data_IF_184749454370
#
_entry.id   IF_184749454370
#
_cell.length_a   1.000
_cell.length_b   1.000
_cell.length_c   1.000
_cell.angle_alpha   90.00
_cell.angle_beta   90.00
_cell.angle_gamma   90.00
#
_symmetry.space_group_name_H-M   'P 1'
#
loop_
_entity.id
_entity.type
_entity.pdbx_description
1 polymer ?
#
# COMPACT_ATOMS: atom_id res chain seq x y z
N UNK A 1 -0.93 -24.04 7.62
CA UNK A 1 -1.19 -24.71 6.69
C UNK A 1 -2.31 -24.33 5.63
N UNK A 2 -2.24 -24.60 4.43
CA UNK A 2 -3.55 -24.16 3.06
C UNK A 2 -4.14 -25.44 2.31
N UNK A 3 -5.20 -25.35 2.79
CA UNK A 3 -6.08 -25.97 2.16
C UNK A 3 -5.87 -26.32 0.51
N UNK A 4 -5.33 -27.38 -0.38
CA UNK A 4 -5.35 -27.26 -1.39
C UNK A 4 -6.28 -28.22 -2.25
N UNK A 5 -6.95 -27.93 -3.20
CA UNK A 5 -8.33 -28.73 -3.33
C UNK A 5 -8.55 -28.71 -4.90
N UNK A 6 -8.48 -30.19 -5.74
CA UNK A 6 -8.24 -30.08 -7.05
C UNK A 6 -9.98 -30.78 -7.42
N UNK A 7 -10.64 -30.55 -8.12
CA UNK A 7 -11.58 -30.69 -8.73
C UNK A 7 -11.37 -31.50 -10.67
N UNK A 8 -11.31 -32.91 -10.56
CA UNK A 8 -10.62 -33.61 -11.34
C UNK A 8 -11.65 -33.60 -12.51
N UNK A 9 -13.19 -33.89 -11.94
CA UNK A 9 -14.14 -34.04 -13.24
C UNK A 9 -13.92 -32.34 -14.34
N UNK A 10 -13.86 -31.56 -13.34
CA UNK A 10 -13.89 -29.80 -14.37
C UNK A 10 -12.45 -29.77 -15.40
N UNK A 11 -11.58 -30.64 -14.67
CA UNK A 11 -10.16 -30.40 -14.81
C UNK A 11 -9.89 -30.70 -16.13
N UNK A 12 -9.66 -29.94 -16.82
CA UNK A 12 -8.76 -29.99 -18.96
C UNK A 12 -7.90 -30.37 -19.12
N UNK A 13 -6.38 -30.56 -17.84
CA UNK A 13 -5.32 -30.52 -17.91
C UNK A 13 -4.57 -30.14 -18.84
N UNK A 14 -4.93 -28.66 -18.71
CA UNK A 14 -4.31 -27.53 -19.59
C UNK A 14 -2.96 -27.30 -18.84
N UNK A 15 -2.50 -27.22 -17.35
CA UNK A 15 -1.43 -27.14 -16.90
C UNK A 15 -0.92 -25.37 -16.67
N UNK A 16 -2.07 -24.78 -16.32
CA UNK A 16 -2.28 -23.41 -16.22
C UNK A 16 -1.59 -23.12 -14.39
N UNK A 17 -2.01 -23.94 -14.05
CA UNK A 17 -1.67 -23.79 -12.29
C UNK A 17 -0.42 -24.42 -11.87
N UNK A 18 0.25 -25.27 -12.56
CA UNK A 18 1.39 -25.51 -12.77
C UNK A 18 2.77 -24.04 -13.18
N UNK A 19 2.25 -23.80 -13.97
CA UNK A 19 2.88 -22.74 -14.88
C UNK A 19 3.18 -21.29 -14.06
N UNK A 20 2.14 -20.92 -13.35
CA UNK A 20 1.60 -20.00 -12.73
C UNK A 20 2.46 -19.76 -11.32
N UNK A 21 2.55 -20.99 -10.69
CA UNK A 21 2.56 -21.22 -9.52
C UNK A 21 4.22 -20.69 -8.92
N UNK A 22 4.63 -19.60 -7.83
CA UNK A 22 5.78 -19.54 -7.69
C UNK A 22 6.52 -20.37 -6.58
N UNK A 23 6.10 -20.95 -5.52
CA UNK A 23 6.30 -22.22 -5.14
C UNK A 23 6.49 -23.64 -5.68
N UNK A 24 6.61 -23.67 -7.25
CA UNK A 24 5.93 -25.09 -7.67
C UNK A 24 5.17 -25.81 -7.18
N UNK A 25 4.57 -25.84 -6.49
CA UNK A 25 3.40 -27.07 -5.79
C UNK A 25 3.15 -27.56 -6.59
N UNK A 26 2.90 -27.52 -8.01
CA UNK A 26 1.76 -28.44 -8.93
C UNK A 26 2.69 -28.80 -9.62
N UNK A 27 2.73 -29.97 -9.73
CA UNK A 27 3.58 -31.08 -10.96
C UNK A 27 2.91 -31.54 -11.44
N UNK A 28 3.26 -31.85 -13.05
CA UNK A 28 2.61 -33.09 -13.71
C UNK A 28 3.49 -33.96 -14.34
N UNK A 29 3.77 -34.96 -14.52
CA UNK A 29 4.72 -35.92 -15.37
C UNK A 29 4.76 -35.82 -16.98
N UNK A 30 3.53 -35.66 -17.45
CA UNK A 30 3.31 -35.68 -18.34
C UNK A 30 2.43 -34.32 -18.96
N UNK A 31 2.04 -34.27 -20.15
CA UNK A 31 0.99 -33.29 -20.39
C UNK A 31 -0.56 -33.38 -20.37
N UNK A 32 -0.58 -34.77 -20.53
CA UNK A 32 -1.91 -35.42 -19.94
C UNK A 32 -2.42 -36.13 -18.75
N UNK A 33 -1.29 -35.20 -17.72
CA UNK A 33 -2.05 -36.07 -16.20
C UNK A 33 -2.83 -34.93 -15.62
N UNK A 34 -3.43 -35.16 -14.82
CA UNK A 34 -3.89 -34.15 -13.80
C UNK A 34 -2.65 -33.52 -13.10
N UNK A 35 -2.59 -32.03 -13.11
CA UNK A 35 -1.60 -31.65 -12.06
C UNK A 35 -2.04 -32.05 -10.38
N UNK A 36 -1.26 -32.43 -9.42
CA UNK A 36 -1.14 -32.85 -8.31
C UNK A 36 -0.03 -32.05 -7.74
N UNK A 37 -0.70 -32.01 -6.28
CA UNK A 37 0.20 -31.37 -5.57
C UNK A 37 1.88 -32.01 -5.10
N UNK A 38 2.70 -31.64 -4.65
CA UNK A 38 3.95 -32.21 -3.97
C UNK A 38 3.57 -32.43 -2.78
N UNK A 39 4.73 -33.38 -2.06
CA UNK A 39 4.41 -33.36 -0.47
C UNK A 39 4.51 -32.19 0.26
N UNK A 40 4.27 -31.58 0.85
CA UNK A 40 4.49 -30.53 2.15
C UNK A 40 3.81 -29.40 1.60
N UNK A 41 3.22 -29.36 0.01
CA UNK A 41 2.16 -28.75 -1.01
C UNK A 41 1.51 -27.49 0.21
N UNK A 42 1.25 -27.96 0.99
CA UNK A 42 0.12 -27.03 1.85
C UNK A 42 1.34 -26.04 3.17
N UNK A 43 2.25 -26.64 3.42
CA UNK A 43 2.91 -25.95 4.10
C UNK A 43 4.06 -24.59 2.94
N UNK A 44 4.22 -25.01 2.22
CA UNK A 44 4.84 -24.08 0.72
C UNK A 44 3.39 -23.09 -0.16
N UNK A 45 2.49 -23.38 0.28
CA UNK A 45 1.39 -22.49 -0.35
C UNK A 45 1.26 -21.10 0.30
N UNK A 46 1.46 -20.03 -0.37
CA UNK A 46 1.60 -18.52 -0.38
C UNK A 46 0.43 -18.07 -0.14
N UNK A 47 -0.64 -18.71 -0.87
CA UNK A 47 -2.07 -18.41 -0.73
C UNK A 47 -2.39 -16.72 -1.36
N UNK A 48 -1.60 -17.12 -2.70
CA UNK A 48 -1.56 -16.41 -4.04
C UNK A 48 -2.51 -16.33 -4.68
N UNK A 49 -3.37 -17.54 -4.64
CA UNK A 49 -4.30 -17.67 -5.75
C UNK A 49 -4.31 -17.28 -7.16
N UNK A 50 -2.87 -17.36 -7.55
CA UNK A 50 -2.74 -17.27 -9.03
C UNK A 50 -3.12 -18.12 -9.49
N UNK A 51 -2.97 -19.73 -9.14
CA UNK A 51 -3.53 -21.26 -9.67
C UNK A 51 -5.06 -20.83 -9.91
N UNK A 52 -5.58 -20.86 -8.93
CA UNK A 52 -6.99 -20.55 -8.68
C UNK A 52 -7.71 -19.33 -10.22
N UNK A 53 -6.87 -18.17 -9.99
CA UNK A 53 -7.59 -17.46 -11.13
C UNK A 53 -7.17 -17.64 -12.46
N UNK A 54 -6.09 -18.68 -12.34
CA UNK A 54 -5.19 -19.00 -13.98
C UNK A 54 -5.83 -20.49 -14.40
N UNK A 55 -7.22 -20.76 -13.67
CA UNK A 55 -8.18 -21.99 -14.24
C UNK A 55 -8.91 -21.96 -14.80
N UNK A 56 -9.10 -22.45 -16.23
CA UNK A 56 -9.77 -21.75 -17.42
C UNK A 56 -11.69 -22.52 -16.79
N UNK A 57 -11.24 -23.37 -15.87
CA UNK A 57 -12.22 -24.02 -15.43
C UNK A 57 -13.24 -24.18 -14.00
N UNK A 58 -12.43 -23.55 -13.62
CA UNK A 58 -12.57 -23.21 -12.23
C UNK A 58 -12.34 -24.78 -11.14
N UNK A 59 -11.41 -25.50 -11.87
CA UNK A 59 -11.23 -26.85 -11.15
C UNK A 59 -10.15 -26.93 -10.14
N UNK A 60 -9.85 -25.52 -9.29
CA UNK A 60 -8.96 -26.00 -8.10
C UNK A 60 -9.34 -24.82 -7.23
N UNK A 61 -9.14 -24.86 -6.12
CA UNK A 61 -9.57 -23.88 -4.68
C UNK A 61 -8.51 -23.68 -4.03
N UNK A 62 -8.29 -22.97 -3.04
CA UNK A 62 -7.40 -22.77 -2.06
C UNK A 62 -7.99 -22.28 -0.74
N UNK A 63 -8.14 -22.48 0.53
CA UNK A 63 -8.86 -22.31 1.76
C UNK A 63 -10.57 -22.22 1.65
N UNK A 64 -10.65 -22.83 0.60
CA UNK A 64 -12.13 -23.19 0.20
C UNK A 64 -12.35 -21.52 -1.03
N UNK A 65 -11.52 -20.58 -1.27
CA UNK A 65 -11.50 -19.91 -2.15
C UNK A 65 -11.68 -20.57 -3.59
N UNK A 66 -12.72 -20.45 -5.05
CA UNK A 66 -12.42 -20.65 -5.91
C UNK A 66 -12.26 -19.93 -7.20
N UNK A 67 -12.71 -19.93 -8.35
CA UNK A 67 -12.76 -19.28 -9.57
C UNK A 67 -13.67 -18.06 -9.19
N UNK A 68 -14.42 -17.84 -8.82
CA UNK A 68 -16.27 -17.06 -8.89
C UNK A 68 -16.01 -16.50 -7.46
N UNK A 69 -14.04 -16.75 -6.94
CA UNK A 69 -14.17 -15.49 -5.77
C UNK A 69 -12.98 -14.42 -6.57
N UNK A 70 -12.36 -14.94 -7.77
CA UNK A 70 -11.81 -13.70 -8.17
C UNK A 70 -12.14 -12.33 -9.39
N UNK A 71 -11.97 -11.80 -9.23
CA UNK A 71 -12.58 -10.56 -10.24
C UNK A 71 -12.26 -11.17 -11.71
N UNK A 72 -12.88 -10.38 -12.34
CA UNK A 72 -12.67 -11.02 -14.03
C UNK A 72 -11.75 -9.78 -14.88
N UNK A 73 -11.01 -10.22 -15.49
CA UNK A 73 -10.49 -9.00 -16.13
C UNK A 73 -11.56 -8.32 -16.81
N UNK A 74 -11.29 -7.26 -16.95
CA UNK A 74 -12.54 -5.91 -17.77
C UNK A 74 -11.60 -5.87 -18.73
N UNK A 75 -11.92 -6.82 -19.93
CA UNK A 75 -11.09 -6.58 -21.31
C UNK A 75 -11.57 -5.41 -22.49
N UNK A 76 -12.25 -4.37 -21.64
CA UNK A 76 -12.93 -3.23 -22.19
C UNK A 76 -11.35 -2.45 -21.95
N UNK A 77 -11.20 -2.32 -20.59
CA UNK A 77 -10.60 -1.69 -19.63
C UNK A 77 -9.18 -1.64 -20.25
N UNK A 78 -8.56 -1.10 -21.18
CA UNK A 78 -7.55 -0.83 -21.88
C UNK A 78 -6.97 0.17 -21.36
N UNK A 79 -5.70 0.45 -20.03
CA UNK A 79 -5.12 1.41 -20.33
C UNK A 79 -3.83 1.54 -20.48
N UNK A 80 -3.13 2.80 -21.67
CA UNK A 80 -2.53 3.22 -22.38
C UNK A 80 -1.26 3.89 -21.68
N UNK A 81 -0.06 3.43 -22.15
CA UNK A 81 1.64 3.71 -21.29
C UNK A 81 1.36 5.35 -20.90
N UNK A 82 0.69 6.24 -21.58
CA UNK A 82 0.72 7.47 -21.71
C UNK A 82 0.15 7.83 -20.51
N UNK A 83 -1.27 7.36 -20.37
CA UNK A 83 -2.11 7.63 -19.09
C UNK A 83 -1.20 7.51 -17.57
N UNK A 84 -0.33 6.01 -17.65
CA UNK A 84 -0.23 6.04 -16.67
C UNK A 84 1.58 6.90 -16.75
N UNK A 85 1.94 7.36 -17.54
CA UNK A 85 2.81 8.00 -17.80
C UNK A 85 2.83 9.47 -17.20
N UNK A 86 1.42 9.77 -17.65
CA UNK A 86 0.94 11.32 -16.57
C UNK A 86 0.71 11.49 -15.88
N UNK A 87 -0.43 9.89 -14.87
CA UNK A 87 -0.59 10.02 -13.94
C UNK A 87 0.60 9.97 -12.81
N UNK A 88 1.53 9.38 -13.45
CA UNK A 88 2.99 9.24 -12.40
C UNK A 88 3.92 10.93 -12.83
N UNK A 89 3.77 11.37 -13.95
CA UNK A 89 4.43 13.29 -14.08
C UNK A 89 3.52 13.99 -13.28
N UNK A 90 2.33 14.12 -13.45
CA UNK A 90 1.34 14.77 -12.63
C UNK A 90 1.23 15.33 -11.36
N UNK A 91 1.89 13.64 -10.58
CA UNK A 91 1.60 13.58 -8.98
C UNK A 91 2.37 14.28 -8.17
N UNK A 92 2.03 15.20 -7.32
CA UNK A 92 2.93 15.79 -6.81
C UNK A 92 2.59 15.96 -5.47
N UNK A 93 4.06 16.39 -4.39
CA UNK A 93 3.37 16.20 -2.96
C UNK A 93 2.89 17.77 -2.84
N UNK A 94 1.16 17.60 -2.43
CA UNK A 94 0.36 18.87 -2.24
C UNK A 94 0.46 19.14 -1.12
N UNK A 95 0.79 20.45 -0.69
CA UNK A 95 0.93 21.30 1.22
C UNK A 95 -0.32 22.21 0.75
N UNK A 96 -1.09 22.06 0.22
CA UNK A 96 -2.42 23.22 0.61
C UNK A 96 -3.75 22.36 0.51
N UNK A 97 -4.26 22.63 1.27
CA UNK A 97 -5.80 21.56 1.32
C UNK A 97 -6.78 23.05 1.61
N UNK A 98 -7.72 22.61 0.81
CA UNK A 98 -9.24 22.92 0.82
C UNK A 98 -9.80 23.24 2.23
N UNK A 99 -9.19 22.48 2.85
CA UNK A 99 -9.81 22.15 4.68
C UNK A 99 -11.13 21.71 4.77
N UNK A 100 -11.93 21.35 3.49
CA UNK A 100 -13.14 20.74 3.93
C UNK A 100 -12.83 18.94 3.76
N UNK A 101 -13.79 18.39 5.12
CA UNK A 101 -13.65 17.09 5.11
C UNK A 101 -12.97 15.97 4.07
N UNK A 102 -12.38 15.40 4.27
CA UNK A 102 -12.52 14.03 3.43
C UNK A 102 -13.75 13.01 3.59
N UNK A 103 -14.37 12.23 2.77
CA UNK A 103 -15.39 11.50 3.13
C UNK A 103 -14.69 9.97 3.52
N UNK A 104 -15.28 9.04 4.48
CA UNK A 104 -14.39 8.09 4.70
C UNK A 104 -14.59 6.60 3.45
N UNK A 105 -15.63 6.92 3.13
CA UNK A 105 -16.01 6.28 1.52
C UNK A 105 -15.18 6.48 0.52
N UNK A 106 -13.96 7.33 0.03
CA UNK A 106 -12.90 7.55 -0.37
C UNK A 106 -11.74 7.11 0.35
N UNK A 107 -11.60 7.02 1.23
CA UNK A 107 -10.82 6.67 1.60
C UNK A 107 -10.54 5.07 1.70
N UNK A 108 -12.02 4.27 1.96
CA UNK A 108 -12.49 2.91 1.55
C UNK A 108 -12.37 2.67 0.49
N UNK A 109 -12.55 3.56 -0.73
CA UNK A 109 -12.07 2.79 -2.09
C UNK A 109 -10.75 2.84 -2.16
N UNK A 110 -10.09 3.82 -1.74
CA UNK A 110 -8.66 4.03 -2.08
C UNK A 110 -7.73 2.42 -1.58
N UNK A 111 -8.39 2.09 0.12
CA UNK A 111 -7.54 1.00 0.79
C UNK A 111 -8.23 -0.27 -0.20
N UNK A 112 -9.41 -0.21 -1.00
CA UNK A 112 -9.77 -1.44 -1.35
C UNK A 112 -8.78 -2.03 -3.06
N UNK A 113 -8.44 -1.11 -3.10
CA UNK A 113 -7.63 -1.28 -4.32
C UNK A 113 -6.08 -1.50 -3.88
N UNK A 114 -5.21 -0.70 -2.70
CA UNK A 114 -4.18 -0.28 -2.13
C UNK A 114 -3.93 -1.88 -2.09
N UNK A 115 -5.14 -2.81 -1.44
CA UNK A 115 -4.54 -4.14 -1.13
C UNK A 115 -4.10 -5.18 -1.81
N UNK A 116 -4.38 -4.45 -3.70
CA UNK A 116 -3.77 -5.24 -4.64
C UNK A 116 -2.26 -5.07 -4.75
N UNK A 117 -1.78 -3.89 -3.73
CA UNK A 117 -0.21 -4.06 -4.56
C UNK A 117 0.76 -5.28 -3.82
N UNK A 118 1.77 -5.31 -4.52
CA UNK A 118 2.47 -6.80 -4.03
C UNK A 118 2.76 -6.47 -3.01
N UNK A 119 3.78 -7.84 -2.39
CA UNK A 119 3.83 -7.83 -1.00
C UNK A 119 4.69 -8.89 -1.14
N UNK A 120 6.07 -9.51 0.06
CA UNK A 120 7.00 -9.82 -0.19
C UNK A 120 6.06 -11.26 -0.07
N UNK A 121 6.48 -12.68 -0.91
CA UNK A 121 5.82 -14.04 -0.17
C UNK A 121 4.02 -13.90 -0.13
N UNK A 122 3.85 -13.19 -1.02
CA UNK A 122 1.91 -12.70 -0.82
C UNK A 122 1.48 -12.86 0.64
N UNK A 123 2.63 -11.71 1.61
CA UNK A 123 2.30 -12.04 3.37
C UNK A 123 1.34 -10.87 3.53
N UNK A 124 1.00 -9.77 3.06
CA UNK A 124 -0.11 -9.01 3.23
C UNK A 124 -0.08 -8.18 4.39
N UNK A 125 1.69 -8.07 4.92
CA UNK A 125 1.74 -7.44 6.19
C UNK A 125 1.19 -6.27 6.85
N UNK A 126 0.86 -5.30 5.43
CA UNK A 126 0.40 -3.60 5.84
C UNK A 126 -0.66 -3.09 6.33
N UNK A 127 -1.01 -3.24 7.26
CA UNK A 127 -2.18 -2.19 8.37
C UNK A 127 -1.89 -0.79 7.92
N UNK A 128 -3.19 -0.39 7.76
CA UNK A 128 -3.15 1.67 8.14
C UNK A 128 -3.83 2.07 9.02
N UNK A 129 -3.79 3.14 9.67
CA UNK A 129 -3.92 4.03 10.86
C UNK A 129 -4.49 4.68 10.39
N UNK A 130 -5.65 5.38 10.47
CA UNK A 130 -6.51 6.51 9.59
C UNK A 130 -6.91 7.75 10.70
N UNK A 131 -6.33 9.02 10.49
CA UNK A 131 -6.85 9.99 11.12
C UNK A 131 -7.37 11.10 10.92
N UNK A 132 -9.02 10.76 10.64
CA UNK A 132 -9.80 11.31 9.38
C UNK A 132 -10.67 12.36 9.91
N UNK A 133 -10.10 13.21 10.50
CA UNK A 133 -10.70 14.18 11.53
C UNK A 133 -9.90 15.88 11.71
N UNK A 134 -10.03 17.00 11.42
CA UNK A 134 -8.68 17.89 11.04
C UNK A 134 -8.53 18.26 12.84
N UNK A 135 -9.38 18.10 13.63
CA UNK A 135 -8.95 18.61 15.34
C UNK A 135 -8.17 17.15 15.45
N UNK A 136 -8.34 16.04 14.83
CA UNK A 136 -7.44 14.77 16.12
C UNK A 136 -6.45 15.07 14.85
N UNK A 137 -6.12 15.61 13.89
CA UNK A 137 -4.81 15.78 12.87
C UNK A 137 -3.96 16.51 13.92
N UNK A 138 -4.88 17.53 13.93
CA UNK A 138 -4.35 18.85 15.04
C UNK A 138 -3.39 18.14 16.62
N UNK A 139 -4.72 17.36 17.00
CA UNK A 139 -3.97 16.69 18.52
C UNK A 139 -2.40 16.05 18.03
N UNK A 140 -2.45 14.61 16.86
CA UNK A 140 -1.57 14.19 16.59
C UNK A 140 -0.78 15.19 16.08
N UNK A 141 -0.27 16.13 15.61
CA UNK A 141 0.45 17.37 15.06
C UNK A 141 1.10 18.06 16.12
N UNK A 142 0.30 18.35 17.62
CA UNK A 142 0.88 18.48 18.85
C UNK A 142 1.91 17.99 19.81
N UNK A 143 1.57 16.18 19.26
CA UNK A 143 1.93 14.99 19.88
C UNK A 143 3.63 15.07 19.28
N UNK A 144 3.54 15.20 17.73
CA UNK A 144 4.77 15.11 16.63
C UNK A 144 5.74 16.80 17.48
N UNK A 145 5.03 17.56 17.40
CA UNK A 145 5.52 18.93 17.81
C UNK A 145 6.34 19.17 19.26
N UNK A 146 5.83 18.31 20.13
CA UNK A 146 6.74 17.64 21.59
C UNK A 146 7.79 16.92 21.23
N UNK A 147 8.12 16.14 20.30
CA UNK A 147 9.16 15.50 20.05
C UNK A 147 9.93 15.94 19.14
N UNK A 148 9.39 16.34 18.26
CA UNK A 148 10.14 17.89 17.15
C UNK A 148 11.22 19.09 18.17
N UNK A 149 10.23 18.83 19.45
CA UNK A 149 11.18 20.53 20.10
C UNK A 149 12.29 19.95 20.55
N UNK A 150 12.76 18.55 20.86
CA UNK A 150 13.98 17.81 21.16
C UNK A 150 14.75 17.64 20.31
N UNK A 151 14.63 17.89 19.54
CA UNK A 151 15.24 17.60 17.64
C UNK A 151 16.44 19.15 17.22
N UNK A 152 17.63 18.89 16.68
CA UNK A 152 17.99 19.66 16.80
C UNK A 152 17.40 20.41 15.39
N UNK A 153 18.07 21.61 15.23
CA UNK A 153 18.08 22.57 13.89
C UNK A 153 16.09 22.39 13.88
N UNK A 154 15.40 22.72 14.59
CA UNK A 154 13.94 22.54 14.29
C UNK A 154 13.05 23.94 14.58
N UNK A 155 13.82 25.12 14.96
CA UNK A 155 13.40 26.32 15.28
C UNK A 155 12.63 26.81 14.13
N UNK A 156 12.63 26.96 13.17
CA UNK A 156 11.68 27.61 11.88
C UNK A 156 10.54 26.69 11.72
N UNK A 157 10.39 25.25 12.30
CA UNK A 157 8.96 24.94 12.43
C UNK A 157 8.38 25.48 14.12
N UNK A 158 9.26 25.30 14.84
CA UNK A 158 8.69 25.34 16.44
C UNK A 158 8.24 26.58 16.27
N UNK A 159 8.80 27.85 15.61
CA UNK A 159 8.26 29.31 15.24
C UNK A 159 6.85 29.54 14.49
N UNK A 160 6.84 28.22 13.66
CA UNK A 160 5.43 27.99 12.73
C UNK A 160 4.46 27.95 13.70
N UNK A 161 4.31 26.64 14.50
CA UNK A 161 3.39 26.25 15.13
C UNK A 161 3.39 26.93 16.53
N UNK A 162 4.01 27.92 16.74
CA UNK A 162 3.64 28.85 18.38
C UNK A 162 3.07 30.07 17.94
N UNK A 163 3.22 30.30 16.22
CA UNK A 163 2.24 31.42 15.97
C UNK A 163 0.78 30.62 15.15
N UNK A 164 0.53 29.75 15.39
CA UNK A 164 -0.51 29.16 15.58
C UNK A 164 -0.41 28.07 14.41
N UNK A 165 0.57 27.87 13.76
CA UNK A 165 0.15 27.36 12.17
C UNK A 165 1.06 25.78 12.22
N UNK A 166 0.41 25.01 11.12
CA UNK A 166 0.80 23.60 11.39
C UNK A 166 2.31 23.39 10.29
N UNK A 167 2.97 23.09 11.34
CA UNK A 167 4.65 22.78 10.32
C UNK A 167 4.10 21.10 9.76
N UNK A 168 3.74 20.52 10.34
CA UNK A 168 3.75 18.74 10.44
C UNK A 168 2.92 18.07 9.26
N UNK A 169 1.75 18.66 9.42
CA UNK A 169 0.91 18.22 8.57
C UNK A 169 -0.14 18.89 7.40
N UNK A 170 0.17 20.57 7.47
CA UNK A 170 -0.04 21.87 6.53
C UNK A 170 -1.06 21.49 6.91
N UNK A 171 -2.26 21.73 7.87
CA UNK A 171 -3.84 21.50 7.94
C UNK A 171 -4.11 20.38 6.97
N UNK A 172 -4.01 19.15 6.80
CA UNK A 172 -4.58 18.53 5.71
C UNK A 172 -5.75 17.73 6.95
N UNK A 173 -6.99 17.77 6.59
CA UNK A 173 -8.07 17.06 7.25
C UNK A 173 -7.76 15.63 7.71
N UNK A 174 -7.17 15.05 7.11
CA UNK A 174 -6.55 13.80 7.02
C UNK A 174 -5.00 13.19 7.31
N UNK A 175 -4.79 12.51 7.80
CA UNK A 175 -3.25 12.07 7.68
C UNK A 175 -3.56 10.03 7.89
N UNK A 176 -2.82 9.64 6.91
CA UNK A 176 -2.95 7.70 7.14
C UNK A 176 -1.18 7.12 7.40
N UNK A 177 -0.89 6.68 8.39
CA UNK A 177 0.00 5.88 8.16
C UNK A 177 -0.32 4.27 8.17
N UNK A 178 1.12 4.07 7.54
CA UNK A 178 0.99 2.55 6.77
C UNK A 178 2.04 2.22 7.92
N UNK A 179 1.42 1.22 8.19
CA UNK A 179 2.48 0.11 9.21
C UNK A 179 2.58 -1.61 9.36
N UNK A 180 3.64 -2.00 10.03
CA UNK A 180 3.07 -3.21 10.19
C UNK A 180 4.19 -4.26 11.04
N UNK A 181 3.76 -5.32 11.36
CA UNK A 181 4.24 -5.62 12.68
C UNK A 181 5.61 -6.60 12.53
N UNK A 182 6.99 -5.63 12.80
CA UNK A 182 8.09 -6.26 12.49
C UNK A 182 8.48 -7.72 12.59
N UNK A 183 8.08 -8.70 13.67
CA UNK A 183 8.51 -9.70 14.06
C UNK A 183 8.13 -10.39 12.76
N UNK A 184 7.11 -9.88 11.81
CA UNK A 184 6.21 -11.00 10.61
C UNK A 184 7.47 -11.26 9.65
N UNK A 185 8.23 -10.07 8.92
CA UNK A 185 8.76 -9.39 8.05
C UNK A 185 9.66 -9.09 7.78
N UNK A 186 10.61 -9.71 7.29
CA UNK A 186 12.16 -8.49 6.90
C UNK A 186 12.08 -7.66 5.95
N UNK A 187 10.90 -7.67 4.44
CA UNK A 187 10.19 -6.85 4.08
C UNK A 187 8.98 -5.53 4.24
N UNK A 188 9.43 -5.29 5.10
CA UNK A 188 7.75 -4.80 6.10
C UNK A 188 8.28 -3.70 5.52
N UNK A 189 9.39 -2.74 5.25
CA UNK A 189 9.96 -1.29 5.11
C UNK A 189 9.31 -1.23 3.50
N UNK A 190 9.87 -2.13 2.66
CA UNK A 190 9.14 -2.37 1.31
C UNK A 190 7.90 -2.41 0.56
N UNK A 191 7.64 -3.37 1.55
CA UNK A 191 6.05 -3.91 1.24
C UNK A 191 4.85 -2.56 1.66
N UNK A 192 5.23 -1.91 2.19
CA UNK A 192 4.84 -0.54 3.37
C UNK A 192 4.91 0.37 1.98
N UNK A 193 6.17 0.89 1.07
CA UNK A 193 6.45 1.79 0.43
C UNK A 193 6.18 1.78 -0.77
N UNK A 194 5.69 0.52 -1.66
CA UNK A 194 4.56 -0.03 -2.61
C UNK A 194 3.37 0.50 -1.95
N UNK A 195 3.13 -0.40 -0.93
CA UNK A 195 1.30 0.26 -0.62
C UNK A 195 1.23 1.43 -0.86
N UNK A 196 2.42 2.36 -0.05
CA UNK A 196 2.30 3.69 -0.11
C UNK A 196 1.83 4.69 -1.16
N UNK A 197 3.61 4.05 -2.35
CA UNK A 197 2.83 4.74 -3.38
C UNK A 197 1.97 4.42 -4.11
N UNK A 198 1.22 3.12 -4.30
CA UNK A 198 -0.12 2.60 -5.17
C UNK A 198 -0.70 3.54 -4.47
N UNK A 199 -0.95 3.78 -3.20
CA UNK A 199 -2.05 4.81 -2.61
C UNK A 199 -2.02 6.03 -3.20
N UNK A 200 -0.98 7.11 -3.16
CA UNK A 200 -0.53 7.87 -4.05
C UNK A 200 -0.99 7.99 -5.07
N UNK A 201 -0.86 7.40 -5.91
CA UNK A 201 -1.20 7.29 -7.45
C UNK A 201 -2.77 7.20 -7.41
N UNK A 202 -3.25 6.17 -6.68
CA UNK A 202 -5.02 5.98 -6.78
C UNK A 202 -5.43 7.44 -6.19
N UNK A 203 -4.98 8.10 -5.01
CA UNK A 203 -5.70 9.15 -4.61
C UNK A 203 -5.69 10.44 -5.37
N UNK A 204 -4.44 10.76 -6.35
CA UNK A 204 -4.23 11.47 -7.38
C UNK A 204 -5.25 11.27 -8.60
N UNK A 205 -5.49 9.75 -8.61
CA UNK A 205 -6.23 9.56 -10.39
C UNK A 205 -7.87 9.98 -9.35
N UNK A 206 -7.85 9.80 -8.15
CA UNK A 206 -9.46 10.66 -7.50
C UNK A 206 -9.28 12.23 -7.19
N UNK A 207 -8.24 12.65 -7.86
CA UNK A 207 -7.89 14.48 -7.54
C UNK A 207 -7.80 14.39 -5.83
N UNK A 208 -7.29 14.06 -5.13
CA UNK A 208 -7.05 14.56 -3.94
C UNK A 208 -5.43 14.46 -3.88
N UNK A 209 -5.41 15.51 -3.01
CA UNK A 209 -3.83 16.11 -2.39
C UNK A 209 -3.31 15.04 -1.62
N UNK A 210 -2.22 14.95 -1.88
CA UNK A 210 -1.37 14.03 -1.01
C UNK A 210 0.05 14.55 -0.20
N UNK A 211 0.91 14.39 0.29
CA UNK A 211 2.41 14.53 0.56
C UNK A 211 2.64 13.35 2.28
N UNK A 212 3.73 13.30 1.64
CA UNK A 212 4.58 12.11 2.58
C UNK A 212 4.51 13.01 3.64
N UNK A 213 4.06 12.60 4.85
CA UNK A 213 3.60 12.49 6.28
C UNK A 213 5.20 12.28 6.69
N UNK A 214 6.81 12.91 6.69
CA UNK A 214 8.03 12.64 6.76
C UNK A 214 7.96 13.06 8.36
N UNK A 215 8.25 14.01 8.54
CA UNK A 215 8.20 14.33 10.13
C UNK A 215 7.86 13.56 11.26
N UNK A 216 6.36 13.21 11.18
CA UNK A 216 5.36 12.05 11.63
C UNK A 216 6.20 10.85 11.55
N UNK A 217 6.09 10.34 10.31
CA UNK A 217 7.03 9.41 10.30
C UNK A 217 8.46 8.60 10.87
N UNK A 218 9.16 10.08 10.94
CA UNK A 218 10.28 9.70 12.07
C UNK A 218 10.62 9.78 13.14
N UNK A 219 9.51 10.76 13.68
CA UNK A 219 9.01 10.88 14.91
C UNK A 219 8.21 9.39 15.24
N UNK A 220 7.48 8.67 14.63
CA UNK A 220 6.88 7.82 14.84
C UNK A 220 7.78 6.30 15.26
N UNK A 221 8.97 6.47 14.45
CA UNK A 221 10.52 5.42 14.41
C UNK A 221 11.46 5.85 15.49
N UNK A 222 11.10 6.97 16.22
CA UNK A 222 12.55 7.88 17.23
C UNK A 222 12.48 7.03 18.20
N UNK A 223 13.50 6.83 19.41
CA UNK A 223 13.53 5.91 20.49
C UNK A 223 12.43 6.63 21.62
N UNK A 224 11.79 7.49 21.51
CA UNK A 224 10.39 8.25 21.94
C UNK A 224 9.14 7.91 21.60
N UNK A 225 8.99 7.17 20.40
CA UNK A 225 8.04 6.69 19.45
C UNK A 225 6.46 5.88 20.39
N UNK A 226 7.01 5.93 21.61
CA UNK A 226 5.47 5.37 22.72
C UNK A 226 4.75 6.17 22.78
N UNK A 227 5.02 7.67 22.71
CA UNK A 227 3.62 8.31 22.87
C UNK A 227 3.20 8.38 21.61
N UNK A 228 3.46 8.54 20.34
CA UNK A 228 2.87 8.26 19.25
C UNK A 228 1.86 6.81 19.38
N UNK A 229 3.65 5.75 19.23
CA UNK A 229 2.29 4.19 19.58
C UNK A 229 0.71 4.33 20.26
N UNK A 230 1.28 5.27 21.63
CA UNK A 230 0.23 5.05 22.54
C UNK A 230 -1.51 6.06 21.90
N UNK A 231 -0.78 7.06 21.44
CA UNK A 231 -1.80 8.18 20.51
C UNK A 231 -2.43 7.09 19.53
N UNK A 232 -1.89 6.61 18.76
CA UNK A 232 -2.29 5.83 17.95
C UNK A 232 -3.31 4.24 18.44
N UNK A 233 -2.70 3.90 19.14
CA UNK A 233 -2.88 2.51 19.86
C UNK A 233 -2.35 1.02 19.26
N UNK A 234 -0.96 1.55 18.91
CA UNK A 234 -0.17 0.80 18.26
C UNK A 234 0.42 -0.02 19.13
N UNK A 235 1.22 -1.33 18.91
CA UNK A 235 1.84 -2.30 19.74
C UNK A 235 3.57 -1.48 19.92
N UNK A 236 4.26 -2.45 20.35
CA UNK A 236 5.73 -1.92 20.99
C UNK A 236 6.35 -2.65 19.38
N UNK A 237 5.93 -3.76 18.91
CA UNK A 237 6.35 -4.60 17.95
C UNK A 237 5.77 -4.15 16.40
N UNK A 238 5.05 -3.23 16.53
CA UNK A 238 4.25 -2.50 15.30
C UNK A 238 5.46 -1.29 15.36
N UNK A 239 5.39 -0.82 13.62
CA UNK A 239 6.08 0.23 12.97
C UNK A 239 5.84 0.72 12.12
N UNK A 240 5.53 2.11 11.73
CA UNK A 240 4.97 2.72 11.34
C UNK A 240 6.33 3.19 9.85
N UNK A 241 6.22 2.43 8.79
CA UNK A 241 7.20 2.76 7.81
C UNK A 241 6.85 4.01 6.75
N UNK A 242 5.82 4.67 7.19
CA UNK A 242 4.86 5.08 5.67
C UNK A 242 4.04 5.79 6.53
N UNK A 243 3.53 7.60 5.76
CA UNK A 243 2.39 8.09 6.06
C UNK A 243 1.88 9.20 5.17
N UNK A 244 0.87 9.34 4.84
CA UNK A 244 0.85 10.38 4.09
C UNK A 244 -0.37 11.64 4.69
N UNK A 245 0.00 12.68 4.77
CA UNK A 245 -1.18 14.06 4.35
C UNK A 245 -2.32 13.58 3.45
N UNK A 246 -3.74 14.07 3.59
CA UNK A 246 -4.29 13.28 2.50
C UNK A 246 -5.46 14.56 2.55
N UNK A 247 -5.80 15.29 1.45
CA UNK A 247 -7.23 15.85 1.55
C UNK A 247 -7.60 16.64 0.37
N UNK A 248 -8.72 17.57 0.12
CA UNK A 248 -9.45 18.07 -1.27
C UNK A 248 -8.18 18.94 -1.54
N UNK A 249 -7.69 19.26 -2.49
CA UNK A 249 -6.48 20.21 -3.05
C UNK A 249 -7.19 21.66 -2.98
N UNK A 250 -6.57 22.62 -2.47
CA UNK A 250 -7.41 23.80 -2.47
C UNK A 250 -7.46 24.73 -3.39
N UNK A 251 -6.03 25.04 -3.93
CA UNK A 251 -5.61 25.66 -4.74
C UNK A 251 -4.67 24.79 -5.89
N UNK A 252 -5.43 24.46 -7.08
CA UNK A 252 -3.99 23.80 -8.49
C UNK A 252 -3.18 24.93 -8.45
N UNK A 253 -2.01 25.01 -7.92
CA UNK A 253 -0.94 25.88 -8.30
C UNK A 253 0.00 25.18 -9.62
N UNK A 254 -0.24 24.29 -9.63
CA UNK A 254 0.86 23.68 -10.66
C UNK A 254 0.30 23.66 -11.92
N UNK A 255 0.50 24.52 -13.29
CA UNK A 255 0.87 24.89 -14.51
C UNK A 255 1.20 23.99 -15.24
N UNK A 256 2.21 23.34 -14.70
CA UNK A 256 2.85 22.43 -15.80
C UNK A 256 3.99 21.70 -14.73
N UNK A 257 4.01 20.51 -15.58
CA UNK A 257 4.67 19.51 -15.24
C UNK A 257 6.69 20.05 -14.41
N UNK A 258 6.87 19.66 -13.40
CA UNK A 258 8.25 19.99 -12.64
C UNK A 258 9.35 19.52 -13.98
N UNK A 259 10.37 20.04 -13.91
CA UNK A 259 11.28 19.60 -14.33
C UNK A 259 12.50 18.28 -14.09
N UNK A 260 12.71 16.89 -14.34
CA UNK A 260 13.52 16.30 -13.76
C UNK A 260 14.78 16.09 -14.70
N UNK A 261 15.76 15.44 -14.43
CA UNK A 261 16.95 15.06 -15.35
C UNK A 261 16.40 13.21 -15.33
N UNK A 262 17.50 13.30 -16.51
CA UNK A 262 17.08 11.82 -16.54
C UNK A 262 18.04 10.78 -15.58
N UNK A 263 17.36 9.67 -15.61
CA UNK A 263 17.38 8.65 -14.38
C UNK A 263 18.94 8.04 -15.15
N UNK A 264 19.69 8.25 -14.36
CA UNK A 264 21.10 7.37 -14.22
C UNK A 264 21.59 5.50 -15.10
N UNK A 265 21.47 5.45 -15.62
CA UNK A 265 21.17 3.93 -16.41
C UNK A 265 22.80 3.27 -16.57
N UNK A 266 22.50 2.01 -16.45
CA UNK A 266 23.96 1.00 -16.66
C UNK A 266 23.14 0.34 -17.62
N UNK A 267 23.99 -0.10 -19.00
CA UNK A 267 23.47 -1.26 -19.34
C UNK A 267 24.67 -2.42 -19.83
N UNK A 268 24.26 -3.37 -19.05
CA UNK A 268 25.06 -4.85 -19.52
C UNK A 268 24.72 -5.80 -20.49
N UNK A 269 25.60 -6.09 -22.04
CA UNK A 269 24.61 -6.13 -23.05
C UNK A 269 26.02 -7.78 -23.33
#
# INVERSE_FOLDING_TARGET
MQKITFDKSLCVRCGQCTLVCPSRIHQRQTSKDYPACVKGAEEMCIACYHCVAACPVGGLSVNGRGHDDCLEFDKTAAIRFEQIAHLIRKRRSIRHYSGAPLEDRMIEQLLDVVRWAPTAKNGLPVKWVIVNSASKVRELAGVVMNWLKTQPNTSPMVEVWDKGGDPVFRGAPCVIGAYTDDTTSHWSAMDTAIAVETFDLCATAMRLGTCWAGTFVRAAQSAEKSVIHQWLGLSETETIHGGLMVGHIGEEVYQRIPYRPEASKMWIR
#
